data_IF_526846832452
#
_entry.id   IF_526846832452
#
_cell.length_a   1.000
_cell.length_b   1.000
_cell.length_c   1.000
_cell.angle_alpha   90.00
_cell.angle_beta   90.00
_cell.angle_gamma   90.00
#
_symmetry.space_group_name_H-M   'P 1'
#
loop_
_entity.id
_entity.type
_entity.pdbx_description
1 polymer ?
#
# COMPACT_ATOMS: atom_id res chain seq x y z
N UNK A 1 -13.89 -14.92 1.96
CA UNK A 1 -13.01 -14.52 3.64
C UNK A 1 -12.92 -13.07 3.68
N UNK A 2 -12.61 -12.23 2.65
CA UNK A 2 -12.39 -10.97 3.17
C UNK A 2 -14.08 -9.67 3.47
N UNK A 3 -14.84 -10.59 2.16
CA UNK A 3 -15.97 -9.96 2.99
C UNK A 3 -16.87 -10.73 3.63
N UNK A 4 -16.45 -11.48 4.43
CA UNK A 4 -16.99 -12.01 5.32
C UNK A 4 -16.80 -11.21 6.46
N UNK A 5 -15.27 -10.99 6.71
CA UNK A 5 -14.70 -10.60 8.12
C UNK A 5 -14.91 -8.96 8.17
N UNK A 6 -14.96 -8.51 6.74
CA UNK A 6 -14.87 -6.96 6.72
C UNK A 6 -16.13 -6.64 6.64
N UNK A 7 -17.05 -7.28 5.76
CA UNK A 7 -18.51 -6.84 5.59
C UNK A 7 -19.66 -7.56 6.29
N UNK A 8 -19.86 -9.08 6.34
CA UNK A 8 -20.57 -9.54 7.07
C UNK A 8 -20.49 -9.30 8.51
N UNK A 9 -19.35 -9.41 9.06
CA UNK A 9 -19.39 -9.48 10.72
C UNK A 9 -19.00 -7.77 11.48
N UNK A 10 -18.73 -7.23 10.30
CA UNK A 10 -18.25 -5.94 10.65
C UNK A 10 -19.52 -5.33 10.95
N UNK A 11 -21.10 -5.60 9.87
CA UNK A 11 -22.22 -5.29 9.86
C UNK A 11 -22.25 -4.17 8.76
N UNK A 12 -21.53 -4.26 8.01
CA UNK A 12 -20.93 -3.01 6.62
C UNK A 12 -21.55 -3.50 5.14
N UNK A 13 -21.73 -2.87 4.79
CA UNK A 13 -22.19 -3.39 3.10
C UNK A 13 -21.45 -4.30 2.71
N UNK A 14 -21.67 -4.95 1.45
CA UNK A 14 -21.12 -6.32 1.06
C UNK A 14 -21.07 -6.32 -0.35
N UNK A 15 -19.91 -6.65 -1.15
CA UNK A 15 -20.58 -7.18 -2.84
C UNK A 15 -21.00 -6.20 -3.87
N UNK A 16 -22.32 -6.10 -3.89
CA UNK A 16 -23.32 -5.42 -5.58
C UNK A 16 -23.71 -4.16 -4.55
N UNK A 17 -23.50 -4.53 -2.87
CA UNK A 17 -24.67 -2.97 -2.02
C UNK A 17 -23.54 -1.53 -1.91
N UNK A 18 -22.14 -2.22 -1.99
CA UNK A 18 -21.25 -1.33 -2.12
C UNK A 18 -21.51 -0.18 -3.09
N UNK A 19 -21.47 0.77 -3.51
CA UNK A 19 -21.38 1.83 -4.44
C UNK A 19 -20.28 1.97 -5.07
N UNK A 20 -20.25 2.37 -6.42
CA UNK A 20 -19.52 2.27 -7.59
C UNK A 20 -18.19 3.54 -7.11
N UNK A 21 -16.89 2.81 -7.67
CA UNK A 21 -16.10 3.54 -7.16
C UNK A 21 -16.12 4.61 -8.05
N UNK A 22 -15.41 5.99 -7.61
CA UNK A 22 -15.36 7.13 -7.45
C UNK A 22 -17.05 8.09 -7.66
N UNK A 23 -17.80 7.19 -7.26
CA UNK A 23 -18.99 7.72 -7.10
C UNK A 23 -19.39 8.26 -5.49
N UNK A 24 -20.04 9.37 -5.71
CA UNK A 24 -20.17 9.93 -4.00
C UNK A 24 -21.65 10.43 -4.05
N UNK A 25 -22.78 9.49 -4.67
CA UNK A 25 -24.15 9.40 -4.53
C UNK A 25 -24.51 9.01 -3.15
N UNK A 26 -23.74 8.03 -2.48
CA UNK A 26 -24.12 7.43 -1.44
C UNK A 26 -23.21 7.33 -0.52
N UNK A 27 -22.96 7.33 0.55
CA UNK A 27 -21.95 6.33 1.72
C UNK A 27 -21.74 5.32 0.82
N UNK A 28 -20.43 5.01 1.07
CA UNK A 28 -19.36 3.44 1.02
C UNK A 28 -19.83 2.39 1.69
N UNK A 29 -19.91 2.61 3.19
CA UNK A 29 -20.10 1.88 4.16
C UNK A 29 -18.93 0.71 3.99
N UNK A 30 -17.86 0.76 3.98
CA UNK A 30 -16.79 0.14 3.29
C UNK A 30 -16.39 -0.73 5.46
N UNK A 31 -16.97 -1.93 5.32
CA UNK A 31 -16.34 -2.53 6.59
C UNK A 31 -14.96 -2.99 6.29
N UNK A 32 -14.33 -2.66 7.50
CA UNK A 32 -12.61 -3.39 7.23
C UNK A 32 -12.32 -4.60 9.03
N UNK A 33 -11.52 -5.28 8.74
CA UNK A 33 -10.74 -5.93 9.61
C UNK A 33 -9.60 -5.95 10.02
N UNK A 34 -9.33 -5.47 11.47
CA UNK A 34 -8.15 -5.66 11.46
C UNK A 34 -7.33 -6.78 12.38
N UNK A 35 -6.66 -7.36 12.76
CA UNK A 35 -6.21 -8.56 13.59
C UNK A 35 -4.91 -7.84 14.25
N UNK A 36 -4.50 -8.28 15.10
CA UNK A 36 -3.01 -7.99 15.90
C UNK A 36 -2.52 -9.80 16.30
N UNK A 37 -1.93 -10.15 15.82
CA UNK A 37 -0.96 -11.72 17.11
C UNK A 37 0.26 -11.31 17.45
N UNK A 38 -0.13 -11.49 18.95
CA UNK A 38 1.58 -11.12 19.78
C UNK A 38 2.34 -12.78 19.14
N UNK A 39 3.40 -12.28 18.52
CA UNK A 39 3.99 -13.58 18.71
C UNK A 39 4.61 -14.37 19.81
N UNK A 40 4.95 -13.89 20.71
CA UNK A 40 5.68 -14.11 21.78
C UNK A 40 4.90 -14.90 22.87
N UNK A 41 3.22 -15.06 22.25
CA UNK A 41 2.37 -15.73 23.29
C UNK A 41 2.42 -17.41 22.25
N UNK A 42 3.35 -17.50 21.25
CA UNK A 42 3.28 -18.84 20.64
C UNK A 42 4.53 -19.68 20.80
N UNK A 43 5.22 -19.94 20.10
CA UNK A 43 6.38 -21.00 19.54
C UNK A 43 7.99 -19.75 20.06
N UNK A 44 8.79 -19.67 20.98
CA UNK A 44 9.92 -18.60 20.97
C UNK A 44 10.63 -18.73 19.69
N UNK A 45 11.45 -17.26 19.21
CA UNK A 45 12.66 -17.50 18.22
C UNK A 45 11.50 -16.54 17.15
N UNK A 46 10.41 -16.27 17.11
CA UNK A 46 9.97 -15.85 15.80
C UNK A 46 10.66 -15.08 15.19
N UNK A 47 11.17 -14.19 14.98
CA UNK A 47 12.24 -12.78 14.57
C UNK A 47 13.27 -14.09 13.86
N UNK A 48 14.24 -14.54 14.82
CA UNK A 48 15.32 -15.15 13.65
C UNK A 48 14.32 -16.64 12.64
N UNK A 49 13.84 -17.30 13.23
CA UNK A 49 12.64 -18.31 12.30
C UNK A 49 11.97 -17.66 10.83
N UNK A 50 11.26 -16.30 10.95
CA UNK A 50 10.68 -15.44 9.99
C UNK A 50 12.09 -15.13 9.21
N UNK A 51 13.26 -14.71 9.61
CA UNK A 51 14.83 -14.08 9.47
C UNK A 51 15.33 -15.17 8.46
N UNK A 52 14.95 -16.27 8.83
CA UNK A 52 15.35 -17.90 8.02
C UNK A 52 14.82 -17.89 6.98
N UNK A 53 13.34 -17.91 6.68
CA UNK A 53 12.40 -18.15 5.98
C UNK A 53 13.01 -17.06 4.87
N UNK A 54 12.69 -15.75 5.40
CA UNK A 54 12.82 -15.08 4.07
C UNK A 54 14.03 -14.82 3.47
N UNK A 55 14.97 -15.16 4.06
CA UNK A 55 16.89 -15.65 3.88
C UNK A 55 16.67 -16.52 2.70
N UNK A 56 15.92 -17.84 3.26
CA UNK A 56 15.67 -19.00 2.42
C UNK A 56 14.88 -18.99 1.16
N UNK A 57 13.59 -17.53 1.00
CA UNK A 57 13.25 -17.66 -0.12
C UNK A 57 14.27 -16.86 -1.29
N UNK A 58 14.75 -15.31 -0.43
CA UNK A 58 15.91 -14.57 -1.37
C UNK A 58 16.49 -15.39 -2.00
N UNK A 59 16.98 -16.41 -1.37
CA UNK A 59 17.98 -17.13 -2.12
C UNK A 59 17.40 -18.50 -2.89
N UNK A 60 16.53 -18.47 -3.55
CA UNK A 60 16.01 -19.26 -4.67
C UNK A 60 16.27 -19.10 -5.64
N UNK A 61 17.02 -20.12 -6.96
CA UNK A 61 16.89 -19.52 -7.58
C UNK A 61 15.96 -18.67 -8.81
N UNK A 62 16.30 -17.27 -9.21
CA UNK A 62 14.86 -16.67 -9.78
C UNK A 62 14.65 -17.20 -11.41
N UNK A 63 13.56 -17.07 -11.81
CA UNK A 63 12.18 -17.66 -12.28
C UNK A 63 13.77 -16.79 -13.91
N UNK A 64 13.90 -15.45 -13.71
CA UNK A 64 14.63 -15.02 -14.83
C UNK A 64 16.07 -14.55 -14.36
N UNK A 65 17.17 -14.72 -14.73
CA UNK A 65 18.60 -14.38 -14.13
C UNK A 65 18.54 -12.71 -14.39
N UNK A 66 17.44 -11.99 -14.65
CA UNK A 66 17.76 -10.39 -15.04
C UNK A 66 17.34 -9.86 -12.94
N UNK A 67 16.28 -10.72 -12.36
CA UNK A 67 15.76 -10.42 -11.66
C UNK A 67 16.03 -11.15 -10.23
N UNK A 68 15.97 -10.87 -9.38
CA UNK A 68 16.19 -11.14 -7.82
C UNK A 68 15.16 -11.93 -7.43
N UNK A 69 14.76 -12.79 -6.30
CA UNK A 69 13.68 -13.02 -5.55
C UNK A 69 13.06 -12.14 -4.80
N UNK A 70 11.97 -11.61 -4.58
CA UNK A 70 11.93 -10.54 -3.50
C UNK A 70 10.49 -11.34 -2.42
N UNK A 71 11.07 -10.92 -1.31
CA UNK A 71 9.67 -10.99 -0.50
C UNK A 71 8.57 -9.74 -0.54
N UNK A 72 7.40 -10.02 0.42
CA UNK A 72 6.83 -8.87 0.58
C UNK A 72 7.29 -7.65 1.49
N UNK A 73 7.06 -6.50 1.35
CA UNK A 73 7.72 -5.16 1.65
C UNK A 73 9.12 -5.00 0.67
N UNK A 74 9.99 -5.56 0.07
CA UNK A 74 11.26 -5.50 -0.45
C UNK A 74 11.11 -4.44 -1.47
N UNK A 75 9.60 -4.12 -2.60
CA UNK A 75 9.76 -3.34 -3.38
C UNK A 75 9.32 -1.76 -2.90
N UNK A 76 8.40 -2.41 -1.70
CA UNK A 76 8.29 -0.58 -1.01
C UNK A 76 9.21 -0.29 -0.42
N UNK A 77 9.83 -0.70 0.24
CA UNK A 77 11.37 -0.44 0.79
C UNK A 77 12.46 0.24 -0.17
N UNK A 78 12.09 -0.71 -1.08
CA UNK A 78 13.04 0.08 -2.56
C UNK A 78 12.62 1.30 -3.01
N UNK A 79 11.36 1.59 -2.80
CA UNK A 79 10.59 2.56 -3.65
C UNK A 79 10.55 3.96 -2.54
N UNK A 80 10.29 3.47 -0.84
CA UNK A 80 10.53 4.64 -0.09
C UNK A 80 12.60 4.94 -0.19
N UNK A 81 13.45 4.15 -0.52
CA UNK A 81 14.62 4.49 -0.09
C UNK A 81 14.99 5.39 -2.04
N UNK A 82 14.29 5.14 -2.84
CA UNK A 82 14.41 6.20 -3.87
C UNK A 82 13.67 7.27 -3.93
N UNK A 83 12.54 7.94 -3.03
CA UNK A 83 12.05 8.89 -2.83
C UNK A 83 12.77 9.49 -1.40
N UNK A 84 13.14 9.29 -0.68
CA UNK A 84 14.35 9.81 0.51
C UNK A 84 15.57 10.09 -0.61
N UNK A 85 16.04 9.44 -1.46
CA UNK A 85 17.54 10.03 -2.26
C UNK A 85 17.21 11.14 -3.21
N UNK A 86 15.80 10.84 -3.76
CA UNK A 86 15.16 12.24 -4.79
C UNK A 86 14.68 13.38 -4.26
N UNK A 87 14.50 13.59 -2.35
CA UNK A 87 13.84 14.14 -1.80
C UNK A 87 12.54 14.80 -1.90
N UNK A 88 11.93 13.43 -2.63
CA UNK A 88 10.30 14.11 -3.04
C UNK A 88 9.91 12.99 -3.66
N UNK A 89 8.37 12.59 -3.80
CA UNK A 89 7.31 12.06 -4.35
C UNK A 89 7.65 11.94 -5.61
N UNK A 90 7.88 10.58 -6.47
CA UNK A 90 7.74 11.02 -8.15
C UNK A 90 6.43 11.14 -8.56
N UNK A 91 5.96 12.07 -9.14
CA UNK A 91 4.35 12.08 -9.92
C UNK A 91 4.50 11.83 -11.20
N UNK A 92 3.42 11.72 -11.56
CA UNK A 92 3.20 11.78 -13.32
C UNK A 92 2.71 13.11 -13.31
N UNK A 93 3.05 13.83 -14.64
CA UNK A 93 2.88 14.73 -14.65
C UNK A 93 1.37 15.41 -14.46
N UNK A 94 0.10 14.52 -14.89
CA UNK A 94 -1.10 15.00 -15.22
C UNK A 94 -1.62 14.73 -13.61
N UNK A 95 -1.12 14.15 -12.57
CA UNK A 95 -1.18 14.26 -11.25
C UNK A 95 -1.23 15.61 -10.40
N UNK A 96 -0.01 15.91 -10.94
CA UNK A 96 0.37 17.48 -10.84
C UNK A 96 -0.51 18.62 -11.47
N UNK A 97 -0.77 18.36 -12.55
CA UNK A 97 -1.71 19.23 -13.42
C UNK A 97 -3.37 19.09 -12.58
N UNK A 98 -4.01 17.47 -11.88
CA UNK A 98 -4.64 17.77 -11.47
C UNK A 98 -5.12 17.74 -9.67
N UNK A 99 -3.58 18.52 -9.60
CA UNK A 99 -3.48 18.80 -8.11
C UNK A 99 -3.41 20.08 -8.10
N UNK A 100 -3.06 21.03 -9.02
CA UNK A 100 -3.00 22.49 -9.18
C UNK A 100 -4.20 23.05 -9.44
N UNK A 101 -5.25 22.04 -10.44
CA UNK A 101 -6.32 22.46 -10.91
C UNK A 101 -7.57 22.98 -9.32
N UNK A 102 -7.09 21.49 -8.03
CA UNK A 102 -7.61 21.49 -7.35
C UNK A 102 -7.35 22.79 -6.17
N UNK A 103 -6.17 23.12 -6.04
CA UNK A 103 -5.07 24.05 -5.24
C UNK A 103 -5.76 25.45 -5.56
N UNK A 104 -6.07 25.68 -7.05
CA UNK A 104 -6.74 27.14 -7.53
C UNK A 104 -8.24 27.04 -6.95
N UNK A 105 -8.91 25.88 -7.35
CA UNK A 105 -10.19 26.09 -6.96
C UNK A 105 -10.50 26.16 -5.24
N UNK A 106 -9.65 25.69 -4.66
CA UNK A 106 -9.88 25.88 -3.30
C UNK A 106 -9.11 27.37 -2.29
N UNK A 107 -8.61 27.87 -3.34
CA UNK A 107 -7.30 28.85 -3.03
C UNK A 107 -6.57 28.70 -2.06
N UNK A 108 -5.92 27.05 -2.37
CA UNK A 108 -4.71 26.87 -1.39
C UNK A 108 -3.40 26.82 -2.51
N UNK A 109 -2.34 27.36 -1.83
CA UNK A 109 -0.89 26.78 -2.18
C UNK A 109 -0.80 25.71 -2.71
N UNK A 110 -0.21 25.63 -3.95
CA UNK A 110 0.22 24.85 -4.50
C UNK A 110 1.48 24.01 -4.37
N UNK A 111 1.42 22.77 -4.56
CA UNK A 111 2.30 21.86 -4.61
C UNK A 111 3.84 22.61 -5.14
N UNK A 112 4.97 21.95 -4.42
CA UNK A 112 6.16 22.36 -4.53
C UNK A 112 6.85 20.92 -5.56
N UNK A 113 7.81 21.55 -7.22
CA UNK A 113 8.16 21.10 -8.15
C UNK A 113 9.31 20.86 -7.65
N UNK A 114 10.15 19.87 -7.44
CA UNK A 114 11.71 19.82 -7.08
C UNK A 114 12.26 19.71 -8.37
N UNK A 115 12.02 18.80 -9.41
CA UNK A 115 12.81 18.73 -10.27
C UNK A 115 11.48 17.96 -11.40
N UNK A 116 11.69 18.34 -13.01
CA UNK A 116 11.07 17.96 -14.19
C UNK A 116 12.10 16.92 -14.90
N UNK A 117 11.69 15.17 -15.41
CA UNK A 117 12.52 14.71 -16.00
C UNK A 117 11.81 14.50 -17.24
#
# INVERSE_FOLDING_TARGET
MVEIFCGILGGAHWGPNIRKWMTASSDADLGQCFVAIDPDAFAPGFHERLQEFMDTLRNLPPADEKLRVEVAGDPERTHVKLVEEVGGIPYHPNQIKGADSLAESLNVKKLTVLKEY
#
